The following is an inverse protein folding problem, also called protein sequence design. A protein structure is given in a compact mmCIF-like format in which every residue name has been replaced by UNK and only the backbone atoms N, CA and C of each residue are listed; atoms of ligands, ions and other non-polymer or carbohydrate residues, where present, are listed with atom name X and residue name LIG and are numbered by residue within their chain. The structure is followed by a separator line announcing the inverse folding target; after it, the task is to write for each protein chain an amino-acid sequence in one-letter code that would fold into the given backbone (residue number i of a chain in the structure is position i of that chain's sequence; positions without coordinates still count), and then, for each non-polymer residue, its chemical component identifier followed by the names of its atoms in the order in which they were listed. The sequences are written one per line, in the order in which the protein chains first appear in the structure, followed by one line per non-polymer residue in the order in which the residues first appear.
data_IF_307887855057
#
_entry.id   IF_307887855057
#
_cell.length_a   1.000
_cell.length_b   1.000
_cell.length_c   1.000
_cell.angle_alpha   90.00
_cell.angle_beta   90.00
_cell.angle_gamma   90.00
#
_symmetry.space_group_name_H-M   'P 1'
#
loop_
_entity.id
_entity.type
_entity.pdbx_description
1 polymer ?
#
# COMPACT_ATOMS: atom_id res chain seq x y z
N UNK A 1 -29.93 -17.86 15.43
CA UNK A 1 -29.41 -19.47 14.80
C UNK A 1 -29.20 -18.93 13.21
N UNK A 2 -27.83 -18.89 13.16
CA UNK A 2 -27.20 -18.99 11.74
C UNK A 2 -25.55 -20.07 11.88
N UNK A 3 -25.83 -21.03 12.10
CA UNK A 3 -24.54 -21.88 11.84
C UNK A 3 -23.59 -21.52 10.83
N UNK A 4 -22.28 -21.66 11.30
CA UNK A 4 -21.64 -21.54 10.33
C UNK A 4 -20.20 -22.71 10.41
N UNK A 5 -20.10 -23.72 9.60
CA UNK A 5 -20.01 -25.14 9.92
C UNK A 5 -18.33 -25.32 10.36
N UNK A 6 -18.49 -25.96 11.59
CA UNK A 6 -17.26 -26.69 11.79
C UNK A 6 -16.16 -27.04 10.83
N UNK A 7 -14.95 -27.12 10.32
CA UNK A 7 -14.37 -28.08 9.51
C UNK A 7 -12.67 -28.26 10.22
N UNK A 8 -13.28 -29.49 10.59
CA UNK A 8 -12.82 -30.53 11.12
C UNK A 8 -11.63 -31.14 10.43
N UNK A 9 -10.43 -30.23 10.60
CA UNK A 9 -9.09 -30.82 9.45
C UNK A 9 -8.07 -31.42 10.72
N UNK A 10 -8.23 -32.80 10.74
CA UNK A 10 -6.98 -33.70 11.52
C UNK A 10 -6.73 -33.63 12.82
N UNK A 11 -7.43 -35.10 13.26
CA UNK A 11 -7.64 -35.62 14.79
C UNK A 11 -5.75 -35.44 15.00
N UNK A 12 -5.08 -34.80 16.16
CA UNK A 12 -4.05 -34.57 16.97
C UNK A 12 -4.56 -34.26 18.26
N UNK A 13 -4.83 -35.01 19.39
CA UNK A 13 -5.08 -34.53 20.89
C UNK A 13 -3.76 -34.27 21.06
N UNK A 14 -3.29 -32.74 20.87
CA UNK A 14 -2.38 -32.63 21.95
C UNK A 14 -2.99 -32.41 23.10
N UNK A 15 -2.47 -32.97 24.13
CA UNK A 15 -2.52 -33.17 25.75
C UNK A 15 -1.95 -31.38 26.55
N UNK A 16 -2.87 -30.75 26.90
CA UNK A 16 -2.94 -29.77 27.62
C UNK A 16 -2.68 -30.10 28.56
N UNK A 17 -0.80 -29.98 29.08
CA UNK A 17 -0.49 -29.96 29.90
C UNK A 17 -0.68 -28.63 31.18
N UNK A 18 -1.70 -28.76 31.86
CA UNK A 18 -1.38 -27.64 32.79
C UNK A 18 -0.77 -27.38 33.45
N UNK A 19 -0.07 -25.91 32.96
CA UNK A 19 0.71 -25.46 34.05
C UNK A 19 0.07 -24.38 34.67
N UNK A 20 0.62 -23.92 35.70
CA UNK A 20 0.50 -23.43 36.91
C UNK A 20 0.79 -21.78 36.68
N UNK A 21 -0.34 -21.09 37.11
CA UNK A 21 -0.77 -19.76 36.55
C UNK A 21 0.00 -18.84 37.43
N UNK A 22 1.31 -18.33 36.57
CA UNK A 22 2.42 -17.11 36.89
C UNK A 22 2.10 -15.96 37.00
N UNK A 23 0.87 -15.69 36.96
CA UNK A 23 0.83 -14.07 37.04
C UNK A 23 1.44 -13.10 36.42
N UNK A 24 1.69 -13.25 35.12
CA UNK A 24 2.08 -12.42 34.20
C UNK A 24 1.79 -12.25 32.91
N UNK A 25 0.51 -11.49 32.86
CA UNK A 25 0.31 -11.20 31.65
C UNK A 25 0.63 -10.86 30.51
N UNK A 26 1.49 -11.45 29.95
CA UNK A 26 2.31 -11.14 28.30
C UNK A 26 1.05 -11.14 27.34
N UNK A 27 0.85 -10.20 27.14
CA UNK A 27 -0.12 -9.97 25.92
C UNK A 27 0.38 -10.72 24.48
N UNK A 28 0.68 -12.51 24.70
CA UNK A 28 0.71 -12.82 23.14
C UNK A 28 -0.37 -12.55 22.12
N UNK A 29 0.28 -11.24 21.62
CA UNK A 29 -0.49 -10.71 20.32
C UNK A 29 -0.71 -11.90 19.46
N UNK A 30 -2.19 -12.46 18.92
CA UNK A 30 -2.11 -13.58 18.22
C UNK A 30 -1.22 -13.91 16.91
N UNK A 31 -0.24 -14.64 16.69
CA UNK A 31 0.39 -14.98 15.75
C UNK A 31 0.24 -14.29 14.24
N UNK A 32 -0.08 -12.72 13.96
CA UNK A 32 -0.75 -12.52 12.72
C UNK A 32 -0.05 -13.34 11.68
N UNK A 33 -0.78 -14.25 10.62
CA UNK A 33 -0.25 -14.85 9.61
C UNK A 33 0.60 -14.30 8.74
N UNK A 34 1.75 -14.39 8.51
CA UNK A 34 2.24 -13.74 7.74
C UNK A 34 2.65 -14.31 6.64
N UNK A 35 1.86 -13.72 5.78
CA UNK A 35 1.47 -14.20 3.93
C UNK A 35 2.92 -13.81 3.27
N UNK A 36 3.65 -14.55 2.49
CA UNK A 36 4.52 -14.27 1.43
C UNK A 36 3.66 -13.76 0.45
N UNK A 37 4.53 -12.78 -0.56
CA UNK A 37 4.23 -12.41 -1.59
C UNK A 37 3.35 -13.24 -2.99
N UNK A 38 3.81 -14.40 -2.73
CA UNK A 38 3.45 -15.84 -3.63
C UNK A 38 2.24 -16.09 -3.29
N UNK A 39 2.06 -16.10 -1.68
CA UNK A 39 0.58 -16.72 -1.61
C UNK A 39 -0.41 -15.41 -1.41
N UNK A 40 -0.08 -14.31 -1.34
CA UNK A 40 -0.78 -13.11 -1.46
C UNK A 40 -1.35 -13.23 -3.03
N UNK A 41 -0.58 -13.40 -4.22
CA UNK A 41 -0.89 -13.69 -5.23
C UNK A 41 -2.31 -14.80 -5.68
N UNK A 42 -1.89 -15.69 -5.37
CA UNK A 42 -2.08 -17.25 -4.76
C UNK A 42 -3.74 -17.13 -4.17
N UNK A 43 -3.77 -16.15 -3.37
CA UNK A 43 -5.30 -16.09 -2.72
C UNK A 43 -6.10 -15.03 -3.67
N UNK A 44 -5.46 -14.04 -4.13
CA UNK A 44 -6.11 -13.24 -5.27
C UNK A 44 -6.56 -13.69 -6.53
N UNK A 45 -5.96 -14.77 -7.01
CA UNK A 45 -6.64 -15.75 -8.16
C UNK A 45 -7.11 -16.64 -7.93
N UNK A 46 -7.05 -17.59 -6.57
CA UNK A 46 -8.21 -18.02 -6.45
C UNK A 46 -9.37 -17.48 -5.64
N UNK A 47 -9.59 -16.42 -5.09
CA UNK A 47 -10.83 -15.54 -4.65
C UNK A 47 -11.08 -14.51 -5.19
N UNK A 48 -10.36 -14.08 -6.80
CA UNK A 48 -10.52 -12.88 -6.91
C UNK A 48 -12.28 -12.11 -6.99
N UNK A 49 -13.56 -12.90 -7.11
CA UNK A 49 -14.96 -12.03 -6.62
C UNK A 49 -14.88 -11.49 -5.08
N UNK A 50 -14.18 -12.09 -4.01
CA UNK A 50 -14.06 -12.17 -2.81
C UNK A 50 -13.39 -10.62 -2.78
N UNK A 51 -11.91 -10.18 -3.42
CA UNK A 51 -11.24 -9.25 -3.12
C UNK A 51 -11.25 -8.35 -3.82
N UNK A 52 -12.15 -8.34 -5.18
CA UNK A 52 -12.16 -7.12 -5.95
C UNK A 52 -13.64 -6.56 -6.37
N UNK A 53 -14.48 -7.50 -5.72
CA UNK A 53 -15.94 -6.83 -6.24
C UNK A 53 -16.51 -6.78 -3.91
N UNK A 54 -16.37 -7.97 -3.40
CA UNK A 54 -17.25 -7.94 -2.27
C UNK A 54 -16.08 -7.24 -1.47
N UNK A 55 -14.82 -6.91 -1.45
CA UNK A 55 -14.08 -6.15 -0.79
C UNK A 55 -13.43 -4.83 -1.64
N UNK A 56 -14.23 -4.32 -2.34
CA UNK A 56 -13.99 -3.57 -3.83
C UNK A 56 -13.90 -2.02 -2.09
N UNK A 57 -12.54 -1.45 -2.83
CA UNK A 57 -12.21 -0.40 -1.52
C UNK A 57 -12.56 0.76 -1.81
N UNK A 58 -13.99 1.05 -0.81
CA UNK A 58 -14.55 2.43 -1.40
C UNK A 58 -13.69 3.64 -0.83
N UNK A 59 -13.17 3.26 0.52
CA UNK A 59 -12.55 4.30 0.93
C UNK A 59 -11.13 4.63 0.60
N UNK A 60 -10.27 3.90 -0.29
CA UNK A 60 -9.20 4.90 -1.79
C UNK A 60 -9.99 5.27 -2.39
N UNK A 61 -11.32 4.68 -3.46
CA UNK A 61 -11.83 5.17 -4.33
C UNK A 61 -12.13 6.30 -3.82
N UNK A 62 -13.38 6.77 -2.70
CA UNK A 62 -13.92 8.05 -2.25
C UNK A 62 -12.52 8.81 -2.31
N UNK A 63 -11.51 8.88 -1.12
CA UNK A 63 -10.58 9.81 -0.98
C UNK A 63 -9.41 9.74 -2.58
N UNK A 64 -9.05 9.15 -3.56
CA UNK A 64 -8.72 8.97 -4.65
C UNK A 64 -9.57 10.08 -5.81
N UNK A 65 -10.79 9.66 -5.66
CA UNK A 65 -11.80 10.33 -6.68
C UNK A 65 -11.75 12.12 -6.23
N UNK A 66 -12.19 12.14 -4.90
CA UNK A 66 -12.05 13.47 -4.33
C UNK A 66 -11.02 14.18 -4.64
N UNK A 67 -9.91 13.95 -4.26
CA UNK A 67 -8.20 14.80 -4.46
C UNK A 67 -8.29 15.04 -6.15
N UNK A 68 -8.39 13.91 -6.51
CA UNK A 68 -7.90 14.27 -8.23
C UNK A 68 -9.22 14.76 -9.17
N UNK A 69 -10.43 14.76 -8.80
CA UNK A 69 -11.83 15.36 -8.94
C UNK A 69 -11.38 17.04 -8.95
N UNK A 70 -10.93 17.55 -7.95
CA UNK A 70 -10.01 18.67 -7.04
C UNK A 70 -8.79 19.75 -8.64
N UNK A 71 -7.89 18.27 -8.34
CA UNK A 71 -7.00 18.84 -9.32
C UNK A 71 -7.49 18.83 -10.73
N UNK A 72 -8.33 18.04 -11.23
CA UNK A 72 -9.19 18.22 -12.70
C UNK A 72 -9.80 19.83 -12.63
N UNK A 73 -10.65 20.07 -11.59
CA UNK A 73 -11.19 20.91 -11.94
C UNK A 73 -10.33 22.53 -11.93
N UNK A 74 -9.20 22.23 -11.02
CA UNK A 74 -8.39 23.38 -11.17
C UNK A 74 -7.53 23.60 -12.11
N UNK A 75 -6.76 22.46 -12.50
CA UNK A 75 -5.90 22.60 -13.93
C UNK A 75 -6.88 22.47 -15.34
N UNK A 76 -8.00 22.71 -15.29
CA UNK A 76 -9.26 22.98 -16.39
C UNK A 76 -9.43 24.57 -16.25
N UNK A 77 -10.00 25.02 -14.88
CA UNK A 77 -10.40 25.86 -15.06
C UNK A 77 -10.44 27.01 -15.96
N UNK A 78 -8.51 27.01 -16.22
CA UNK A 78 -8.81 28.73 -17.29
C UNK A 78 -9.36 28.13 -18.56
N UNK A 79 -9.75 27.13 -18.94
CA UNK A 79 -10.22 26.79 -19.86
C UNK A 79 -11.87 26.88 -20.11
N UNK A 80 -12.39 27.55 -19.06
CA UNK A 80 -13.92 27.81 -18.63
C UNK A 80 -14.45 26.88 -17.99
N UNK A 81 -15.49 27.72 -16.89
CA UNK A 81 -16.19 26.94 -16.32
C UNK A 81 -16.59 25.27 -16.48
N UNK A 82 -17.54 25.26 -17.60
CA UNK A 82 -18.08 24.07 -18.40
C UNK A 82 -17.06 23.07 -18.12
N UNK A 83 -16.06 23.61 -19.20
CA UNK A 83 -14.90 22.41 -19.15
C UNK A 83 -13.82 22.36 -18.20
N UNK A 84 -13.89 22.30 -16.94
CA UNK A 84 -13.34 22.11 -15.68
C UNK A 84 -14.76 21.30 -15.34
N UNK A 85 -15.91 21.44 -14.87
CA UNK A 85 -16.95 20.66 -14.21
C UNK A 85 -17.01 19.19 -15.18
N UNK A 86 -17.23 19.08 -16.58
CA UNK A 86 -17.22 18.28 -16.99
C UNK A 86 -15.77 17.19 -16.92
N UNK A 87 -14.76 17.76 -17.37
CA UNK A 87 -13.45 17.34 -16.36
C UNK A 87 -12.92 16.81 -15.32
N UNK A 88 -13.70 17.01 -13.98
CA UNK A 88 -13.98 17.12 -12.96
C UNK A 88 -14.95 15.53 -12.54
N UNK A 89 -16.45 15.84 -13.49
CA UNK A 89 -17.11 14.53 -13.28
C UNK A 89 -16.73 13.63 -13.98
N UNK A 90 -15.95 13.77 -15.18
CA UNK A 90 -15.44 12.82 -15.76
C UNK A 90 -14.10 11.52 -14.96
N UNK A 91 -13.38 12.37 -14.19
CA UNK A 91 -12.15 11.80 -13.77
C UNK A 91 -13.06 11.44 -12.17
N UNK A 92 -13.94 12.05 -11.66
CA UNK A 92 -14.26 11.38 -10.23
C UNK A 92 -15.16 10.01 -10.55
N UNK A 93 -15.93 9.79 -11.60
CA UNK A 93 -16.75 8.82 -11.83
C UNK A 93 -15.70 7.80 -12.71
N UNK A 94 -14.87 8.10 -13.62
CA UNK A 94 -13.52 6.94 -13.51
C UNK A 94 -13.17 6.80 -12.69
N UNK A 95 -12.36 7.66 -12.34
CA UNK A 95 -11.65 6.65 -10.97
C UNK A 95 -12.44 6.36 -9.50
N UNK A 96 -13.42 7.09 -9.25
CA UNK A 96 -14.24 6.13 -8.40
C UNK A 96 -14.46 4.94 -8.32
N UNK A 97 -14.80 4.58 -9.69
CA UNK A 97 -14.68 3.12 -9.94
C UNK A 97 -13.50 2.00 -10.14
N UNK A 98 -12.58 3.05 -10.68
CA UNK A 98 -11.14 2.04 -10.98
C UNK A 98 -10.71 2.11 -9.77
N UNK A 99 -10.19 3.25 -9.15
CA UNK A 99 -9.37 3.33 -7.67
C UNK A 99 -9.58 2.68 -6.29
N UNK A 100 -11.25 2.26 -6.07
CA UNK A 100 -11.29 1.04 -5.31
C UNK A 100 -10.93 -0.28 -5.74
N UNK A 101 -11.06 -0.76 -7.26
CA UNK A 101 -10.44 -1.88 -7.50
C UNK A 101 -9.17 -1.85 -7.64
N UNK A 102 -8.23 -1.14 -7.92
CA UNK A 102 -6.75 -0.80 -7.34
C UNK A 102 -6.70 -0.79 -5.61
N UNK A 103 -7.45 0.33 -5.10
CA UNK A 103 -6.92 -0.24 -3.48
C UNK A 103 -7.45 -1.72 -2.88
N UNK A 104 -8.78 -2.20 -3.50
CA UNK A 104 -8.69 -4.02 -3.43
C UNK A 104 -7.51 -4.59 -3.57
N UNK A 105 -6.61 -4.97 -4.58
CA UNK A 105 -5.87 -4.74 -4.98
C UNK A 105 -4.36 -4.39 -4.48
N UNK A 106 -4.32 -3.74 -3.85
CA UNK A 106 -2.95 -3.03 -3.02
C UNK A 106 -3.64 -3.78 -1.38
N UNK A 107 -4.72 -3.98 -1.12
CA UNK A 107 -5.37 -4.22 -0.09
C UNK A 107 -4.57 -5.75 0.54
N UNK A 108 -5.10 -6.35 -0.57
CA UNK A 108 -4.38 -7.73 -0.59
C UNK A 108 -3.03 -8.36 -0.24
N UNK A 109 -1.88 -7.21 -0.40
CA UNK A 109 -0.61 -7.18 -0.17
C UNK A 109 -0.34 -6.48 1.16
N UNK A 110 -1.29 -6.31 1.69
CA UNK A 110 -0.85 -5.76 3.35
C UNK A 110 -0.20 -5.86 4.04
N UNK A 111 -0.63 -6.90 4.00
CA UNK A 111 -0.03 -8.14 5.57
C UNK A 111 1.67 -9.18 4.16
N UNK A 112 1.70 -8.94 3.26
CA UNK A 112 2.88 -9.56 2.48
C UNK A 112 4.02 -9.34 3.30
N UNK A 113 4.91 -9.76 3.33
CA UNK A 113 6.44 -10.26 3.55
C UNK A 113 7.08 -10.65 2.53
N UNK A 114 8.68 -9.95 2.43
CA UNK A 114 9.00 -9.00 3.09
C UNK A 114 8.79 -7.59 2.51
N UNK A 115 8.62 -6.77 3.77
CA UNK A 115 7.73 -5.50 3.31
C UNK A 115 8.10 -4.68 2.10
N UNK A 116 9.52 -4.69 1.92
CA UNK A 116 10.01 -4.10 0.60
C UNK A 116 9.46 -4.57 -0.63
N UNK A 117 9.60 -5.91 -0.73
CA UNK A 117 8.58 -6.56 -1.78
C UNK A 117 7.85 -6.44 -2.44
N UNK A 118 6.72 -6.63 -1.15
CA UNK A 118 5.51 -6.01 -1.67
C UNK A 118 5.48 -4.77 -1.64
N UNK A 119 5.88 -3.86 -1.37
CA UNK A 119 6.09 -2.67 -1.97
C UNK A 119 6.55 -2.63 -3.51
N UNK A 120 7.60 -3.03 -3.81
CA UNK A 120 7.89 -3.33 -5.52
C UNK A 120 6.89 -3.71 -6.11
N UNK A 121 6.58 -4.70 -5.45
CA UNK A 121 5.44 -5.81 -6.18
C UNK A 121 4.50 -4.71 -6.52
N UNK A 122 3.73 -4.06 -5.72
CA UNK A 122 2.19 -3.28 -5.52
C UNK A 122 2.30 -2.22 -6.27
N UNK A 123 3.98 -1.70 -6.44
CA UNK A 123 4.31 -0.56 -7.03
C UNK A 123 4.48 -0.62 -8.82
N UNK A 124 4.41 -1.65 -9.12
CA UNK A 124 5.03 -2.16 -10.09
C UNK A 124 3.29 -3.12 -11.05
N UNK A 125 3.07 -4.00 -9.86
CA UNK A 125 1.77 -4.63 -10.78
C UNK A 125 0.50 -3.50 -10.72
N UNK A 126 0.16 -2.60 -9.69
CA UNK A 126 -1.24 -1.96 -9.78
C UNK A 126 -1.47 -1.13 -11.15
N UNK A 127 -0.23 -0.43 -11.07
CA UNK A 127 0.30 0.60 -12.55
C UNK A 127 0.10 -0.33 -13.54
N UNK A 128 1.37 -1.04 -13.96
CA UNK A 128 1.00 -2.14 -15.29
C UNK A 128 -0.78 -2.71 -15.68
N UNK A 129 -2.05 -2.85 -14.57
CA UNK A 129 -2.98 -3.62 -14.69
C UNK A 129 -3.51 -1.98 -15.28
N UNK A 130 -3.60 -1.11 -14.64
CA UNK A 130 -4.45 0.53 -14.75
C UNK A 130 -3.56 0.81 -16.32
N UNK A 131 -2.88 0.42 -16.59
CA UNK A 131 -1.85 0.90 -17.79
C UNK A 131 -2.17 0.27 -18.96
N UNK A 132 -2.22 -1.01 -18.63
CA UNK A 132 -2.71 -2.36 -19.98
C UNK A 132 -4.44 -1.49 -20.12
N UNK A 133 -4.97 -1.01 -18.87
CA UNK A 133 -6.81 -0.94 -19.07
C UNK A 133 -6.78 0.64 -20.00
N UNK A 134 -5.99 1.34 -20.00
CA UNK A 134 -5.44 2.94 -20.10
C UNK A 134 -5.21 2.92 -21.82
N UNK A 135 -3.84 2.11 -21.74
CA UNK A 135 -3.92 1.40 -23.49
C UNK A 135 -5.35 0.83 -24.26
N UNK A 136 -5.62 -0.03 -23.97
CA UNK A 136 -6.84 -0.89 -24.70
C UNK A 136 -8.06 0.07 -24.75
N UNK A 137 -8.20 1.20 -24.13
CA UNK A 137 -9.30 2.05 -24.14
C UNK A 137 -8.72 3.11 -25.38
N UNK A 138 -7.61 3.58 -25.26
CA UNK A 138 -6.93 4.36 -26.27
C UNK A 138 -6.79 3.18 -27.65
N UNK A 139 -5.85 2.49 -27.77
CA UNK A 139 -6.27 1.59 -28.91
C UNK A 139 -7.80 1.64 -29.59
N UNK A 140 -8.69 1.38 -28.92
CA UNK A 140 -9.75 1.42 -29.56
C UNK A 140 -10.33 3.02 -29.84
N UNK A 141 -10.01 4.31 -29.24
CA UNK A 141 -10.51 5.31 -29.58
C UNK A 141 -9.57 6.21 -30.46
N UNK A 142 -8.61 5.78 -30.84
CA UNK A 142 -7.31 6.30 -32.08
C UNK A 142 -6.73 7.62 -31.14
N UNK A 143 -6.65 8.01 -30.02
CA UNK A 143 -6.24 9.29 -29.98
C UNK A 143 -4.79 9.16 -29.91
N UNK A 144 -4.35 10.71 -30.92
CA UNK A 144 -3.14 11.04 -30.75
C UNK A 144 -1.97 12.33 -30.19
N UNK A 145 -1.58 11.65 -29.65
CA UNK A 145 -0.59 12.58 -28.52
C UNK A 145 -0.28 11.54 -26.86
N UNK A 146 -0.22 10.30 -27.21
CA UNK A 146 0.03 9.73 -26.10
C UNK A 146 0.95 9.59 -24.96
N UNK A 147 1.92 10.44 -25.40
CA UNK A 147 3.11 9.70 -24.05
C UNK A 147 3.29 11.04 -23.14
N UNK A 148 2.30 11.97 -23.15
CA UNK A 148 3.20 13.30 -21.79
C UNK A 148 2.01 12.53 -21.09
N UNK A 149 0.70 12.50 -21.36
CA UNK A 149 -0.29 12.48 -20.52
C UNK A 149 0.09 11.07 -19.89
N UNK A 150 0.29 9.83 -20.30
CA UNK A 150 0.75 8.73 -19.77
C UNK A 150 1.86 9.23 -18.99
N UNK A 151 3.23 9.79 -18.97
CA UNK A 151 3.95 9.90 -18.47
C UNK A 151 3.38 10.47 -16.83
N UNK A 152 2.88 11.55 -16.82
CA UNK A 152 2.00 12.26 -15.73
C UNK A 152 1.04 11.33 -15.14
N UNK A 153 0.38 10.82 -15.43
CA UNK A 153 -0.22 9.46 -15.40
C UNK A 153 0.09 8.38 -14.11
N UNK A 154 1.59 8.09 -14.96
CA UNK A 154 2.30 7.08 -14.42
C UNK A 154 2.96 7.39 -13.49
N UNK A 155 3.32 8.91 -12.92
CA UNK A 155 4.46 8.45 -11.70
C UNK A 155 2.66 9.47 -10.69
N UNK A 156 1.90 9.94 -11.31
CA UNK A 156 0.91 10.25 -9.66
C UNK A 156 0.54 8.83 -9.72
N UNK A 157 -0.16 7.40 -10.57
CA UNK A 157 -0.33 6.53 -10.31
C UNK A 157 0.62 5.84 -9.17
N UNK A 158 1.80 5.99 -9.44
CA UNK A 158 3.11 5.31 -9.17
C UNK A 158 3.29 5.70 -7.65
N UNK A 159 2.92 7.22 -7.16
CA UNK A 159 2.64 7.81 -6.17
C UNK A 159 1.77 7.59 -4.84
N UNK A 160 0.58 7.79 -5.89
CA UNK A 160 -0.24 7.30 -5.13
C UNK A 160 -0.96 5.87 -4.55
N UNK A 161 -0.26 4.65 -5.52
CA UNK A 161 -0.50 3.52 -4.99
C UNK A 161 0.72 3.31 -3.69
N UNK A 162 2.08 4.04 -3.87
CA UNK A 162 2.78 3.57 -2.77
C UNK A 162 2.08 4.45 -1.18
N UNK A 163 1.19 5.48 -1.38
CA UNK A 163 0.77 6.17 -0.46
C UNK A 163 -0.38 5.12 0.19
N UNK A 164 -1.11 5.03 -0.87
CA UNK A 164 -2.02 3.90 -0.42
C UNK A 164 -2.00 2.46 0.08
N UNK A 165 -0.96 1.53 -0.03
CA UNK A 165 0.17 0.97 0.01
C UNK A 165 0.87 1.26 1.32
N UNK A 166 1.22 1.97 1.87
CA UNK A 166 2.00 2.56 3.34
C UNK A 166 0.71 3.06 4.05
N UNK A 167 -0.52 3.33 3.90
CA UNK A 167 -1.36 3.99 4.90
C UNK A 167 -2.12 2.30 4.97
N UNK A 168 -2.74 1.42 4.25
CA UNK A 168 -3.13 0.00 4.56
C UNK A 168 -2.18 -0.58 5.47
N UNK A 169 -0.95 -0.54 5.25
CA UNK A 169 0.13 -1.33 5.92
C UNK A 169 0.01 -0.87 7.71
N UNK A 170 -0.62 0.39 7.57
CA UNK A 170 -0.82 0.97 9.62
C UNK A 170 -2.08 0.88 9.59
N UNK A 171 -3.10 0.14 9.15
CA UNK A 171 -3.80 0.34 9.40
C UNK A 171 -5.59 1.25 8.83
N UNK A 172 -4.67 2.18 7.80
CA UNK A 172 -5.64 2.74 7.71
C UNK A 172 -6.30 2.55 5.96
N UNK A 173 -7.38 3.02 5.93
CA UNK A 173 -7.60 3.11 4.38
C UNK A 173 -8.16 1.46 4.15
N UNK A 174 -8.54 0.73 5.22
CA UNK A 174 -8.99 -0.76 4.95
C UNK A 174 -10.48 -1.00 5.00
N UNK A 175 -10.72 -2.13 4.02
CA UNK A 175 -12.10 -1.93 3.81
C UNK A 175 -12.10 -3.63 4.02
N UNK A 176 -13.72 -4.23 4.65
CA UNK A 176 -13.63 -5.98 5.32
C UNK A 176 -13.79 -5.74 6.74
N UNK A 177 -12.91 -6.77 7.50
CA UNK A 177 -12.63 -7.43 8.39
C UNK A 177 -11.49 -6.29 8.82
N UNK A 178 -11.25 -6.07 10.09
CA UNK A 178 -10.28 -5.52 10.77
C UNK A 178 -10.06 -3.78 10.05
N UNK A 179 -10.98 -3.30 9.60
CA UNK A 179 -11.30 -1.74 9.89
C UNK A 179 -11.49 -0.72 10.83
N UNK A 180 -11.05 0.50 10.73
CA UNK A 180 -11.68 1.81 11.66
C UNK A 180 -12.59 2.07 10.57
N UNK A 181 -13.12 3.37 11.35
CA UNK A 181 -14.46 4.24 10.58
C UNK A 181 -13.53 4.99 10.09
N UNK A 182 -14.51 5.94 8.58
CA UNK A 182 -13.82 7.02 7.78
C UNK A 182 -13.11 7.85 8.55
N UNK A 183 -14.01 8.24 9.90
CA UNK A 183 -13.62 9.49 10.31
C UNK A 183 -12.63 8.94 11.15
N UNK A 184 -11.78 7.90 11.94
CA UNK A 184 -10.97 7.61 12.65
C UNK A 184 -9.53 7.23 11.52
N UNK A 185 -9.72 6.69 10.79
CA UNK A 185 -8.80 7.04 9.66
C UNK A 185 -8.52 8.06 9.00
N UNK A 186 -9.08 9.76 8.86
CA UNK A 186 -9.16 10.69 8.70
C UNK A 186 -8.46 11.20 9.84
N UNK A 187 -8.88 10.92 11.18
CA UNK A 187 -7.92 11.43 12.13
C UNK A 187 -6.52 10.86 11.74
N UNK A 188 -5.89 9.80 11.56
CA UNK A 188 -4.93 9.33 11.39
C UNK A 188 -3.91 9.90 10.49
N UNK A 189 -4.75 10.21 9.28
CA UNK A 189 -3.95 10.49 8.06
C UNK A 189 -3.30 11.82 8.22
N UNK A 190 -3.06 12.49 8.48
CA UNK A 190 -2.05 13.52 8.85
C UNK A 190 -0.57 12.81 9.81
N UNK A 191 -0.64 12.01 10.69
CA UNK A 191 0.25 11.32 11.25
C UNK A 191 0.69 10.34 10.28
N UNK A 192 -0.15 9.83 9.36
CA UNK A 192 0.39 8.85 8.13
C UNK A 192 0.96 9.80 7.15
N UNK A 193 0.95 10.97 6.09
CA UNK A 193 0.79 11.63 5.74
C UNK A 193 2.34 12.32 5.63
N UNK A 194 2.57 12.52 6.95
CA UNK A 194 3.84 12.82 7.66
C UNK A 194 4.88 11.78 8.18
N UNK A 195 4.62 10.70 8.10
CA UNK A 195 5.13 9.69 7.98
C UNK A 195 5.64 9.15 6.98
N UNK A 196 5.11 9.15 6.31
CA UNK A 196 4.95 8.86 4.15
C UNK A 196 5.98 10.18 3.90
N UNK A 197 5.98 11.17 4.25
CA UNK A 197 7.32 12.00 3.64
C UNK A 197 8.30 12.23 4.56
N UNK A 198 8.39 11.88 5.74
CA UNK A 198 9.75 11.57 6.55
C UNK A 198 10.39 10.28 6.50
N UNK A 199 9.63 8.93 6.44
CA UNK A 199 10.40 8.05 6.23
C UNK A 199 11.59 7.71 5.53
N UNK A 200 11.23 8.02 4.12
CA UNK A 200 12.22 7.99 3.23
C UNK A 200 13.93 8.96 3.81
N UNK A 201 13.61 10.15 3.41
CA UNK A 201 14.81 11.23 4.43
C UNK A 201 15.40 10.58 5.50
N UNK A 202 14.51 10.31 6.41
CA UNK A 202 15.13 9.56 7.66
C UNK A 202 15.40 8.39 7.35
N UNK A 203 15.57 7.25 6.53
CA UNK A 203 16.22 6.00 6.19
C UNK A 203 17.30 6.11 5.18
N UNK A 204 17.41 7.37 4.75
CA UNK A 204 18.74 7.94 3.60
C UNK A 204 19.54 8.41 4.97
N UNK A 205 19.12 9.42 6.00
CA UNK A 205 19.99 9.75 6.64
C UNK A 205 20.86 8.61 7.67
N UNK A 206 19.53 7.82 8.31
CA UNK A 206 20.24 6.85 9.35
C UNK A 206 21.45 5.71 8.55
N UNK A 207 21.03 5.79 6.89
CA UNK A 207 21.95 4.97 6.56
C UNK A 207 23.44 5.50 6.37
N UNK A 208 23.55 6.84 6.06
CA UNK A 208 24.44 7.87 5.71
C UNK A 208 25.53 7.68 7.29
N UNK A 209 24.33 8.00 8.44
CA UNK A 209 25.23 7.96 9.69
C UNK A 209 25.42 6.67 10.05
N UNK A 210 24.84 5.87 10.08
CA UNK A 210 25.56 4.26 10.16
C UNK A 210 27.07 4.00 9.31
N UNK A 211 27.22 4.35 8.15
CA UNK A 211 29.03 4.54 7.85
C UNK A 211 29.77 4.76 9.13
N UNK A 212 30.30 3.86 9.55
CA UNK A 212 31.44 4.53 10.46
C UNK A 212 32.63 4.99 10.22
N UNK A 213 33.12 5.64 10.11
CA UNK A 213 34.74 6.04 9.52
C UNK A 213 35.50 5.23 10.02
N UNK A 214 35.52 4.69 8.61
CA UNK A 214 37.70 3.70 8.24
C UNK A 214 38.21 4.19 9.49
N UNK A 215 39.00 3.64 10.35
CA UNK A 215 39.94 3.43 11.30
C UNK A 215 41.19 4.14 10.38
N UNK A 216 41.71 5.14 10.48
CA UNK A 216 43.06 5.36 9.93
C UNK A 216 44.18 4.32 10.30
N UNK A 217 44.74 4.26 9.19
CA UNK A 217 45.92 3.37 9.41
C UNK A 217 46.59 3.73 10.80
N UNK A 218 46.90 3.02 11.75
CA UNK A 218 47.21 2.98 12.91
C UNK A 218 48.71 3.89 12.85
N UNK A 219 49.58 4.76 12.81
CA UNK A 219 51.67 4.79 12.16
C UNK A 219 51.75 4.34 13.65
N UNK A 220 52.00 3.17 13.37
CA UNK A 220 52.63 2.42 14.53
C UNK A 220 54.35 2.66 14.35
N UNK A 221 54.76 4.50 15.08
CA UNK A 221 55.90 5.06 14.46
C UNK A 221 56.49 4.97 16.08
N UNK A 222 57.17 3.47 16.34
CA UNK A 222 57.72 2.75 17.36
C UNK A 222 58.48 2.28 16.45
N UNK A 223 60.01 2.60 16.39
CA UNK A 223 61.83 1.63 16.26
C UNK A 223 62.36 2.24 17.25
N UNK A 224 62.57 1.87 18.43
CA UNK A 224 63.35 1.61 19.51
C UNK A 224 64.92 2.13 18.97
N UNK A 225 65.61 2.82 19.12
CA UNK A 225 66.94 2.69 18.76
C UNK A 225 67.45 2.67 19.78
N UNK A 226 67.75 1.47 20.56
CA UNK A 226 68.94 0.83 21.33
C UNK A 226 70.45 1.65 20.95
N UNK A 227 70.65 2.02 21.58
CA UNK A 227 72.63 2.08 22.26
C UNK A 227 72.71 2.20 23.26
#
# INVERSE_FOLDING_TARGET
MVCYGMLKIDGSITKVSEKEDDGVNEYVLPHEEKISVGEAFLHLLKHPYIHLIQRWNWKAALLSSIFRAIIFFFTNIVAGFAAAMSAMIVEFAYRGVTAGFYGALTQVFRKARPAWFASITVMIFVPAISHIAEFLVHLINGTKKLGTSIIASVAFSVLSTLFNFYAMRRGVLIVGDQNFSLKEDMRRMPRIIAGFLLDIPIAIYKKLSSTKPVPLPFKSGDKKFKE
#
